data_IF_015010746626
#
_entry.id   IF_015010746626
#
_cell.length_a   1.000
_cell.length_b   1.000
_cell.length_c   1.000
_cell.angle_alpha   90.00
_cell.angle_beta   90.00
_cell.angle_gamma   90.00
#
_symmetry.space_group_name_H-M   'P 1'
#
loop_
_entity.id
_entity.type
_entity.pdbx_description
1 polymer ?
#
# COMPACT_ATOMS: atom_id res chain seq x y z
N UNK A 1 -31.32 -21.88 -24.23
CA UNK A 1 -30.66 -21.57 -23.13
C UNK A 1 -29.47 -20.69 -23.39
N UNK A 2 -30.12 -19.16 -22.93
CA UNK A 2 -29.29 -17.88 -23.14
C UNK A 2 -27.72 -18.02 -23.17
N UNK A 3 -26.29 -17.93 -24.15
CA UNK A 3 -25.63 -18.22 -23.96
C UNK A 3 -24.45 -17.73 -22.90
N UNK A 4 -23.65 -17.94 -22.31
CA UNK A 4 -23.40 -17.38 -21.31
C UNK A 4 -21.18 -16.74 -22.18
N UNK A 5 -21.21 -15.74 -21.16
CA UNK A 5 -19.89 -14.60 -21.71
C UNK A 5 -18.67 -15.94 -21.48
N UNK A 6 -17.74 -15.98 -21.92
CA UNK A 6 -16.56 -17.04 -22.30
C UNK A 6 -15.14 -16.12 -21.65
N UNK A 7 -14.20 -16.51 -21.36
CA UNK A 7 -12.87 -16.13 -20.61
C UNK A 7 -12.94 -14.97 -20.28
N UNK A 8 -13.24 -15.25 -18.46
CA UNK A 8 -13.05 -13.65 -17.70
C UNK A 8 -12.44 -14.10 -17.14
N UNK A 9 -11.58 -12.81 -17.54
CA UNK A 9 -10.14 -12.53 -17.53
C UNK A 9 -9.96 -11.55 -16.80
N UNK A 10 -8.87 -11.09 -15.48
CA UNK A 10 -8.17 -10.01 -14.68
C UNK A 10 -7.03 -9.74 -15.11
N UNK A 11 -7.62 -8.06 -15.88
CA UNK A 11 -6.81 -7.68 -16.54
C UNK A 11 -5.16 -6.82 -15.80
N UNK A 12 -6.15 -6.20 -14.68
CA UNK A 12 -4.80 -5.31 -14.12
C UNK A 12 -6.06 -5.43 -12.61
N UNK A 13 -5.00 -5.32 -11.66
CA UNK A 13 -5.34 -5.18 -9.93
C UNK A 13 -4.34 -4.17 -9.39
N UNK A 14 -5.21 -3.08 -8.82
CA UNK A 14 -4.33 -2.08 -8.06
C UNK A 14 -5.12 -1.74 -6.62
N UNK A 15 -4.80 -1.15 -6.01
CA UNK A 15 -5.23 -1.00 -4.17
C UNK A 15 -6.66 -0.72 -4.29
N UNK A 16 -7.52 -0.27 -5.46
CA UNK A 16 -8.58 0.18 -4.70
C UNK A 16 -9.29 0.08 -6.27
N UNK A 17 -8.90 -0.26 -7.35
CA UNK A 17 -9.60 -0.63 -8.63
C UNK A 17 -9.23 -1.92 -9.33
N UNK A 18 -9.93 -2.82 -9.90
CA UNK A 18 -9.29 -4.00 -10.89
C UNK A 18 -9.64 -3.80 -12.34
N UNK A 19 -9.35 -4.01 -13.34
CA UNK A 19 -10.08 -4.85 -14.69
C UNK A 19 -10.22 -6.12 -15.05
N UNK A 20 -11.15 -6.10 -15.62
CA UNK A 20 -12.04 -7.21 -15.86
C UNK A 20 -12.09 -7.50 -17.56
N UNK A 21 -12.42 -8.62 -18.09
CA UNK A 21 -12.37 -8.59 -19.48
C UNK A 21 -12.79 -9.96 -19.80
N UNK A 22 -13.64 -10.53 -20.86
CA UNK A 22 -14.51 -11.36 -20.93
C UNK A 22 -14.79 -11.10 -22.29
N UNK A 23 -14.89 -12.26 -23.19
CA UNK A 23 -15.13 -12.62 -24.51
C UNK A 23 -16.94 -12.65 -24.90
N UNK A 24 -17.03 -12.50 -25.88
CA UNK A 24 -18.31 -12.55 -26.24
C UNK A 24 -19.19 -14.08 -26.69
N UNK A 25 -20.57 -14.17 -25.82
CA UNK A 25 -21.00 -15.68 -26.43
C UNK A 25 -21.34 -16.21 -27.53
N UNK A 26 -21.09 -16.89 -28.15
CA UNK A 26 -21.59 -17.86 -29.38
C UNK A 26 -23.04 -17.37 -29.36
N UNK A 27 -23.15 -16.97 -30.82
CA UNK A 27 -24.66 -16.53 -31.83
C UNK A 27 -25.65 -15.76 -31.33
N UNK A 28 -24.37 -14.07 -30.64
CA UNK A 28 -25.45 -13.32 -29.88
C UNK A 28 -24.93 -12.17 -31.25
N UNK A 29 -24.31 -12.48 -32.10
CA UNK A 29 -24.02 -11.14 -32.96
C UNK A 29 -24.89 -10.24 -33.53
N UNK A 30 -26.31 -10.51 -33.51
CA UNK A 30 -26.94 -10.10 -34.42
C UNK A 30 -28.20 -9.54 -32.77
N UNK A 31 -28.15 -9.91 -31.61
CA UNK A 31 -28.79 -9.47 -30.87
C UNK A 31 -28.86 -8.68 -29.84
N UNK A 32 -28.87 -7.21 -29.50
CA UNK A 32 -28.91 -6.49 -28.51
C UNK A 32 -28.53 -7.35 -27.15
N UNK A 33 -27.95 -7.16 -26.59
CA UNK A 33 -27.63 -7.68 -24.99
C UNK A 33 -26.48 -6.62 -24.70
N UNK A 34 -26.56 -6.53 -23.21
CA UNK A 34 -26.04 -6.15 -22.02
C UNK A 34 -25.27 -7.13 -21.51
N UNK A 35 -24.20 -6.99 -20.81
CA UNK A 35 -23.47 -7.87 -19.39
C UNK A 35 -23.75 -7.06 -18.10
N UNK A 36 -24.21 -8.24 -17.33
CA UNK A 36 -24.55 -7.38 -15.98
C UNK A 36 -23.31 -8.51 -15.23
N UNK A 37 -22.86 -7.16 -14.72
CA UNK A 37 -21.58 -7.57 -13.80
C UNK A 37 -22.15 -7.21 -12.01
N UNK A 38 -21.28 -8.15 -11.45
CA UNK A 38 -21.60 -8.34 -9.76
C UNK A 38 -20.76 -9.08 -9.43
N UNK A 39 -20.07 -7.96 -8.29
CA UNK A 39 -18.44 -7.68 -7.29
C UNK A 39 -19.35 -7.61 -6.07
N UNK A 40 -18.72 -8.44 -5.45
CA UNK A 40 -18.33 -8.45 -3.73
C UNK A 40 -17.56 -8.78 -3.16
N UNK A 41 -17.04 -8.66 -1.81
CA UNK A 41 -16.74 -9.31 -0.98
C UNK A 41 -17.36 -9.96 0.47
N UNK A 42 -16.82 -11.28 0.81
CA UNK A 42 -17.28 -11.65 2.02
C UNK A 42 -18.11 -11.30 2.94
N UNK A 43 -19.67 -11.54 2.99
CA UNK A 43 -20.14 -10.33 3.69
C UNK A 43 -20.60 -8.91 3.79
N UNK A 44 -20.59 -8.68 2.53
CA UNK A 44 -20.93 -7.15 1.91
C UNK A 44 -22.87 -7.57 0.80
N UNK A 45 -23.32 -6.69 0.36
CA UNK A 45 -24.26 -6.75 -0.70
C UNK A 45 -23.25 -6.74 -2.16
N UNK A 46 -23.83 -7.41 -3.10
CA UNK A 46 -23.16 -7.38 -4.34
C UNK A 46 -23.31 -6.00 -4.71
N UNK A 47 -22.43 -5.43 -5.23
CA UNK A 47 -22.53 -4.15 -6.29
C UNK A 47 -23.12 -4.46 -7.21
N UNK A 48 -23.53 -4.34 -8.43
CA UNK A 48 -24.30 -4.60 -9.83
C UNK A 48 -24.54 -3.19 -10.73
N UNK A 49 -23.80 -3.89 -11.94
CA UNK A 49 -23.57 -3.23 -12.85
C UNK A 49 -23.89 -3.47 -14.34
N UNK A 50 -24.84 -3.13 -15.43
CA UNK A 50 -24.95 -3.48 -16.24
C UNK A 50 -24.63 -2.16 -17.66
N UNK A 51 -23.29 -2.85 -18.49
CA UNK A 51 -23.09 -2.48 -19.31
C UNK A 51 -23.13 -3.15 -21.02
N UNK A 52 -22.73 -2.40 -21.84
CA UNK A 52 -22.34 -3.13 -23.59
C UNK A 52 -21.19 -3.31 -23.60
N UNK A 53 -20.31 -2.63 -23.11
CA UNK A 53 -18.63 -3.17 -23.13
C UNK A 53 -18.60 -4.42 -23.08
N UNK A 54 -16.95 -5.08 -23.50
CA UNK A 54 -16.78 -6.45 -22.99
C UNK A 54 -16.01 -6.50 -21.86
N UNK A 55 -15.62 -4.90 -21.26
CA UNK A 55 -14.75 -4.60 -20.77
C UNK A 55 -14.78 -3.80 -19.15
N UNK A 56 -14.76 -3.66 -17.86
CA UNK A 56 -14.91 -2.89 -17.12
C UNK A 56 -14.09 -2.40 -16.15
N UNK A 57 -13.95 -1.08 -15.57
CA UNK A 57 -12.99 -1.23 -14.06
C UNK A 57 -13.90 -0.84 -13.33
N UNK A 58 -13.69 -1.62 -12.12
CA UNK A 58 -14.17 -1.48 -10.69
C UNK A 58 -13.44 -0.78 -10.08
N UNK A 59 -14.32 0.41 -9.39
CA UNK A 59 -13.64 1.40 -8.69
C UNK A 59 -14.35 1.10 -7.41
N UNK A 60 -13.26 1.80 -6.20
CA UNK A 60 -14.09 2.24 -5.30
C UNK A 60 -13.95 0.94 -4.36
N UNK A 61 -12.99 -0.16 -4.43
CA UNK A 61 -12.65 -1.39 -3.99
C UNK A 61 -11.66 -0.82 -2.66
N UNK A 62 -12.06 -1.95 -1.64
CA UNK A 62 -11.39 -1.87 -0.34
C UNK A 62 -9.70 -2.78 -0.52
N UNK A 63 -8.93 -2.02 -0.22
CA UNK A 63 -7.72 -2.72 -0.41
C UNK A 63 -7.21 -3.89 0.14
N UNK A 64 -6.47 -4.98 -0.07
CA UNK A 64 -6.13 -6.35 0.71
C UNK A 64 -7.02 -7.08 0.88
N UNK A 65 -8.38 -6.87 -0.54
CA UNK A 65 -9.44 -7.81 -0.20
C UNK A 65 -9.85 -8.78 -1.39
N UNK A 66 -10.17 -9.58 -1.14
CA UNK A 66 -10.99 -10.39 -2.02
C UNK A 66 -11.91 -10.47 -2.27
N UNK A 67 -12.23 -10.16 -3.68
CA UNK A 67 -13.53 -9.88 -4.09
C UNK A 67 -13.92 -11.44 -5.40
N UNK A 68 -15.25 -11.81 -5.03
CA UNK A 68 -15.57 -12.95 -6.14
C UNK A 68 -16.36 -11.75 -7.02
N UNK A 69 -16.06 -12.03 -8.86
CA UNK A 69 -16.25 -11.16 -9.89
C UNK A 69 -17.48 -12.00 -10.64
N UNK A 70 -18.79 -11.51 -11.03
CA UNK A 70 -20.00 -12.56 -11.97
C UNK A 70 -19.96 -11.86 -13.13
N UNK A 71 -19.98 -12.70 -13.97
CA UNK A 71 -20.48 -12.10 -15.14
C UNK A 71 -21.66 -12.85 -15.92
N UNK A 72 -22.72 -12.18 -16.30
CA UNK A 72 -23.47 -12.76 -17.08
C UNK A 72 -24.52 -11.93 -18.31
N UNK A 73 -24.64 -12.23 -19.20
CA UNK A 73 -25.47 -11.76 -20.36
C UNK A 73 -26.93 -11.50 -20.24
N UNK A 74 -27.16 -10.53 -20.53
CA UNK A 74 -28.62 -9.96 -20.26
C UNK A 74 -29.37 -9.13 -21.32
N UNK A 75 -30.53 -9.86 -21.69
CA UNK A 75 -31.31 -9.39 -22.71
C UNK A 75 -32.42 -8.40 -22.50
N UNK A 76 -33.05 -7.27 -23.68
CA UNK A 76 -34.07 -6.85 -22.83
C UNK A 76 -35.25 -7.09 -22.48
N UNK A 77 -35.76 -8.37 -22.69
CA UNK A 77 -36.60 -9.16 -21.97
C UNK A 77 -36.21 -9.09 -20.88
N UNK A 78 -35.40 -8.77 -19.58
CA UNK A 78 -34.71 -9.06 -18.43
C UNK A 78 -34.54 -10.87 -18.49
N UNK A 79 -34.08 -11.49 -19.70
CA UNK A 79 -33.85 -12.77 -19.27
C UNK A 79 -32.22 -12.99 -19.26
N UNK A 80 -31.46 -13.62 -18.09
CA UNK A 80 -30.21 -14.04 -17.73
C UNK A 80 -29.53 -14.95 -18.41
N UNK A 81 -28.28 -15.90 -18.68
CA UNK A 81 -28.04 -16.56 -19.17
C UNK A 81 -27.16 -17.03 -17.76
N UNK A 82 -26.46 -18.35 -17.77
CA UNK A 82 -25.46 -18.35 -16.48
C UNK A 82 -24.35 -17.80 -16.23
N UNK A 83 -23.96 -17.12 -14.69
CA UNK A 83 -22.99 -16.75 -14.25
C UNK A 83 -21.56 -17.37 -14.79
N UNK A 84 -20.51 -16.32 -15.65
CA UNK A 84 -19.21 -16.77 -15.49
C UNK A 84 -18.09 -15.64 -14.11
N UNK A 85 -18.27 -16.94 -13.16
CA UNK A 85 -17.05 -16.30 -11.85
C UNK A 85 -15.70 -16.34 -12.04
N UNK A 86 -14.85 -14.86 -11.79
CA UNK A 86 -13.62 -15.22 -11.08
C UNK A 86 -13.06 -14.67 -9.65
N UNK A 87 -12.09 -14.68 -8.79
CA UNK A 87 -11.78 -13.87 -7.96
C UNK A 87 -10.53 -13.46 -8.03
N UNK A 88 -10.52 -12.12 -7.76
CA UNK A 88 -9.75 -11.27 -7.34
C UNK A 88 -8.82 -10.88 -6.18
N UNK A 89 -7.76 -10.08 -5.91
CA UNK A 89 -7.37 -9.84 -4.59
C UNK A 89 -6.71 -8.53 -4.86
N UNK A 90 -7.31 -7.59 -4.33
CA UNK A 90 -6.68 -5.80 -4.47
C UNK A 90 -5.28 -5.77 -3.70
N UNK A 91 -4.71 -4.75 -4.10
CA UNK A 91 -3.09 -4.86 -3.54
C UNK A 91 -3.29 -4.09 -2.20
N UNK A 92 -2.45 -4.53 -1.14
CA UNK A 92 -2.30 -3.67 -0.50
C UNK A 92 -2.12 -1.78 -0.37
N UNK A 93 -2.59 -1.47 0.63
CA UNK A 93 -2.68 0.39 0.79
C UNK A 93 -1.22 0.59 0.76
N UNK A 94 -0.55 0.20 1.94
CA UNK A 94 1.02 0.05 2.60
C UNK A 94 2.23 -0.49 1.36
N UNK A 95 1.92 -0.81 0.04
CA UNK A 95 2.37 -1.25 -1.00
C UNK A 95 3.15 0.12 -1.41
N UNK A 96 2.01 0.71 -1.99
CA UNK A 96 2.19 2.17 -2.41
C UNK A 96 2.96 2.79 -1.96
N UNK A 97 2.98 2.91 -0.42
CA UNK A 97 4.21 3.95 0.25
C UNK A 97 5.26 3.07 0.21
N UNK A 98 5.58 1.48 0.35
CA UNK A 98 6.57 1.22 0.21
C UNK A 98 7.47 1.34 -0.94
N UNK A 99 6.61 1.14 -2.22
CA UNK A 99 7.67 1.60 -3.17
C UNK A 99 7.75 2.57 -3.31
N UNK A 100 7.23 3.80 -2.94
CA UNK A 100 8.15 5.43 -2.94
C UNK A 100 8.74 5.54 -2.24
N UNK A 101 9.13 4.55 -0.76
CA UNK A 101 10.45 5.08 -0.64
C UNK A 101 11.24 3.41 -0.46
N UNK A 102 11.18 3.18 -1.52
CA UNK A 102 11.89 1.64 -1.65
C UNK A 102 12.24 0.90 -0.89
N UNK A 103 11.07 0.18 0.30
CA UNK A 103 11.15 -0.60 0.72
C UNK A 103 10.23 -1.99 0.53
N UNK A 104 9.83 -2.16 -0.84
CA UNK A 104 8.38 -3.46 -1.38
C UNK A 104 9.24 -4.45 -1.31
N UNK A 105 10.93 -4.97 -1.67
CA UNK A 105 11.30 -6.01 -1.30
C UNK A 105 10.89 -6.97 0.11
N UNK A 106 11.30 -5.53 0.40
CA UNK A 106 11.61 -5.86 2.38
C UNK A 106 10.40 -6.35 2.59
N UNK A 107 8.82 -5.81 2.71
CA UNK A 107 7.73 -6.73 2.96
C UNK A 107 7.73 -8.08 3.51
N UNK A 108 7.92 -8.53 2.35
CA UNK A 108 8.11 -10.04 2.68
C UNK A 108 9.75 -10.86 2.89
N UNK A 109 10.69 -9.99 2.23
CA UNK A 109 12.38 -10.32 2.66
C UNK A 109 12.70 -9.04 4.07
N UNK A 110 12.47 -9.25 5.04
CA UNK A 110 12.71 -8.41 6.55
C UNK A 110 13.90 -7.85 6.47
N UNK A 111 14.37 -6.69 6.37
CA UNK A 111 15.62 -6.32 6.66
C UNK A 111 15.55 -7.09 8.29
N UNK A 112 16.93 -7.04 8.06
CA UNK A 112 17.89 -7.32 9.53
C UNK A 112 18.83 -6.46 10.14
N UNK A 113 19.14 -6.93 11.35
CA UNK A 113 20.27 -5.89 11.91
C UNK A 113 21.34 -6.08 11.31
N UNK A 114 21.77 -7.44 10.45
CA UNK A 114 22.82 -7.03 9.89
C UNK A 114 23.04 -6.60 8.88
N UNK A 115 22.08 -6.23 7.92
CA UNK A 115 21.92 -5.58 6.27
C UNK A 115 22.00 -3.91 6.96
N UNK A 116 21.34 -3.47 7.92
CA UNK A 116 21.51 -2.30 8.95
C UNK A 116 22.67 -1.61 9.13
N UNK A 117 23.45 -2.68 9.96
CA UNK A 117 25.36 -2.57 10.24
C UNK A 117 25.98 -2.67 9.82
N UNK A 118 25.49 -3.00 8.38
CA UNK A 118 26.96 -3.15 7.35
C UNK A 118 27.52 -2.16 7.36
N UNK A 119 28.93 -1.37 7.59
CA UNK A 119 29.74 -0.94 6.98
C UNK A 119 30.42 -0.80 5.72
N UNK A 120 29.36 -0.10 4.67
CA UNK A 120 30.23 0.59 3.17
C UNK A 120 30.81 1.54 3.12
N UNK A 121 30.82 1.78 1.61
CA UNK A 121 31.80 3.26 1.66
C UNK A 121 30.57 4.24 1.67
N UNK A 122 29.60 3.91 1.21
CA UNK A 122 28.17 4.91 0.99
C UNK A 122 27.89 5.03 2.28
N UNK A 123 27.65 4.35 3.50
CA UNK A 123 27.46 4.24 5.01
C UNK A 123 28.48 5.72 5.62
N UNK A 124 29.89 5.87 4.77
CA UNK A 124 30.62 6.52 5.16
C UNK A 124 30.26 7.96 5.44
N UNK A 125 29.92 8.49 4.34
CA UNK A 125 29.27 9.60 3.57
C UNK A 125 28.23 10.48 4.67
N UNK A 126 28.24 11.71 4.37
CA UNK A 126 27.58 12.41 5.34
C UNK A 126 26.88 13.37 3.74
N UNK A 127 26.40 12.81 2.88
CA UNK A 127 25.99 12.92 1.41
C UNK A 127 24.21 13.53 2.04
N UNK A 128 23.84 14.33 0.83
CA UNK A 128 23.03 14.87 1.23
C UNK A 128 21.64 14.05 0.70
N UNK A 129 20.67 13.92 1.04
CA UNK A 129 19.59 12.70 0.53
C UNK A 129 18.58 13.64 -0.97
N UNK A 130 19.58 12.38 -1.78
CA UNK A 130 18.70 13.14 -3.25
C UNK A 130 17.65 12.58 -2.96
N UNK A 131 17.59 11.39 -2.71
CA UNK A 131 15.90 10.77 -3.57
C UNK A 131 15.23 9.91 -2.46
N UNK A 132 13.95 10.01 -2.09
CA UNK A 132 12.93 9.51 -1.62
C UNK A 132 13.33 8.30 -0.74
N UNK A 133 14.20 7.46 -1.68
CA UNK A 133 14.30 5.54 -1.73
C UNK A 133 15.36 5.92 -0.37
N UNK A 134 16.60 6.76 0.11
CA UNK A 134 17.46 7.04 0.87
C UNK A 134 17.19 7.28 2.34
N UNK A 135 15.34 7.64 2.86
CA UNK A 135 15.27 8.32 3.64
C UNK A 135 15.49 7.28 4.56
N UNK A 136 14.79 5.99 4.50
CA UNK A 136 14.69 4.76 5.29
C UNK A 136 15.80 4.41 6.22
N UNK A 137 16.62 4.42 5.10
CA UNK A 137 18.72 4.19 5.75
C UNK A 137 19.16 4.89 6.32
N UNK A 138 18.46 6.73 6.04
CA UNK A 138 19.22 7.23 6.85
C UNK A 138 18.62 7.39 8.08
N UNK A 139 17.31 7.35 8.23
CA UNK A 139 16.74 7.32 9.20
C UNK A 139 17.82 6.21 10.34
N UNK A 140 17.47 4.72 9.93
CA UNK A 140 17.86 3.59 9.94
C UNK A 140 19.81 4.08 10.98
N UNK A 141 20.61 4.95 10.51
CA UNK A 141 21.96 4.96 10.36
C UNK A 141 21.76 5.68 11.46
N UNK A 142 21.44 7.01 11.19
CA UNK A 142 20.91 8.17 12.51
C UNK A 142 20.36 7.39 13.62
N UNK A 143 19.19 6.68 13.96
CA UNK A 143 18.75 5.61 14.86
C UNK A 143 20.26 4.76 15.85
N UNK A 144 20.56 4.15 14.73
CA UNK A 144 21.19 3.30 15.30
C UNK A 144 22.64 4.32 15.56
N UNK A 145 22.66 5.46 15.50
CA UNK A 145 24.02 6.37 15.98
C UNK A 145 23.18 6.78 17.38
N UNK A 146 22.10 6.48 17.82
CA UNK A 146 22.00 7.09 18.70
C UNK A 146 21.56 8.85 18.53
N UNK A 147 21.33 8.69 17.45
CA UNK A 147 20.95 10.47 16.91
C UNK A 147 19.82 10.97 17.61
N UNK A 148 19.58 12.14 18.25
CA UNK A 148 18.05 12.98 18.88
C UNK A 148 17.77 13.46 17.67
N UNK A 149 18.25 13.56 16.34
CA UNK A 149 17.68 14.43 15.56
C UNK A 149 17.28 13.23 14.57
N UNK A 150 17.31 11.77 14.94
CA UNK A 150 17.42 11.23 13.68
C UNK A 150 15.54 11.30 13.18
N UNK A 151 14.60 11.90 14.16
CA UNK A 151 13.35 11.94 13.62
C UNK A 151 13.49 12.82 12.01
N UNK A 152 14.18 13.89 12.26
CA UNK A 152 14.29 15.04 11.29
C UNK A 152 14.51 14.87 9.78
N UNK A 153 14.71 13.43 9.65
CA UNK A 153 15.21 12.81 8.60
C UNK A 153 13.76 13.74 7.60
N UNK A 154 14.64 14.74 6.37
CA UNK A 154 13.76 15.70 5.61
C UNK A 154 14.58 15.04 4.37
N UNK A 155 13.65 14.69 3.14
CA UNK A 155 14.53 14.87 1.87
C UNK A 155 14.58 15.81 1.09
N UNK A 156 15.96 16.40 1.16
CA UNK A 156 16.06 17.38 0.18
C UNK A 156 15.41 17.80 -1.26
N UNK A 157 14.40 18.14 -1.17
CA UNK A 157 13.95 18.53 -2.63
C UNK A 157 15.13 19.78 -2.96
N UNK A 158 15.99 19.19 -4.03
CA UNK A 158 16.51 20.45 -4.79
C UNK A 158 15.24 21.60 -4.81
N UNK A 159 15.73 23.07 -4.77
CA UNK A 159 14.97 24.14 -4.81
C UNK A 159 14.43 24.65 -3.19
N UNK A 160 14.76 24.92 -2.29
CA UNK A 160 15.11 26.35 -1.97
C UNK A 160 15.72 26.25 -0.28
N UNK A 161 16.62 27.38 -0.55
CA UNK A 161 17.55 27.89 0.72
C UNK A 161 16.46 29.46 0.87
N UNK A 162 15.29 29.11 1.71
CA UNK A 162 14.30 30.54 2.45
C UNK A 162 14.38 30.27 3.88
N UNK A 163 15.04 30.87 4.77
CA UNK A 163 14.62 31.15 6.18
C UNK A 163 13.33 31.37 6.40
N UNK A 164 13.11 31.04 7.53
CA UNK A 164 11.69 31.21 8.16
C UNK A 164 11.30 32.04 8.76
N UNK A 165 9.85 33.10 7.78
CA UNK A 165 9.31 33.45 9.04
C UNK A 165 7.82 33.11 8.74
N UNK A 166 7.05 33.41 9.99
CA UNK A 166 5.87 32.57 10.53
C UNK A 166 4.52 33.31 9.21
N UNK A 167 3.50 32.20 10.09
CA UNK A 167 2.48 32.33 9.86
C UNK A 167 1.38 33.23 9.06
N UNK A 168 0.56 32.37 8.31
CA UNK A 168 -0.46 33.14 7.46
C UNK A 168 0.01 32.95 5.89
N UNK A 169 -0.39 32.01 5.26
CA UNK A 169 -0.45 32.18 4.09
C UNK A 169 -0.73 30.76 3.65
N UNK A 170 -2.89 30.49 3.43
CA UNK A 170 -3.03 29.46 3.18
C UNK A 170 -2.84 29.83 1.18
N UNK A 171 -3.27 28.85 0.65
CA UNK A 171 -2.76 28.63 -0.98
C UNK A 171 -1.68 28.71 -1.40
N UNK A 172 -0.83 27.63 -1.80
CA UNK A 172 0.22 27.39 -2.84
C UNK A 172 -0.34 25.61 -3.37
N UNK A 173 -1.08 25.29 -4.18
CA UNK A 173 -1.04 24.05 -4.97
C UNK A 173 -0.28 23.59 -5.33
N UNK A 174 0.77 23.42 -5.27
CA UNK A 174 2.23 22.57 -5.70
C UNK A 174 2.37 21.44 -4.95
N UNK A 175 2.69 20.38 -6.42
CA UNK A 175 2.38 19.06 -5.50
C UNK A 175 2.98 18.90 -4.68
N UNK A 176 2.21 18.56 -3.08
CA UNK A 176 2.98 17.99 -2.18
C UNK A 176 3.31 16.14 -2.20
N UNK A 177 3.84 15.85 -3.63
CA UNK A 177 3.84 14.31 -3.69
C UNK A 177 5.01 13.47 -3.18
N UNK A 178 5.87 14.44 -2.39
CA UNK A 178 7.22 14.24 -1.73
C UNK A 178 7.77 14.31 -0.19
N UNK A 179 6.26 14.93 0.39
CA UNK A 179 6.27 14.86 1.96
C UNK A 179 5.58 13.63 2.72
N UNK A 180 6.83 12.55 3.27
CA UNK A 180 6.09 11.53 3.87
C UNK A 180 5.80 12.19 5.49
N UNK A 181 5.03 11.58 5.71
CA UNK A 181 4.81 11.55 7.74
C UNK A 181 5.85 10.58 8.23
N UNK A 182 6.77 11.81 8.82
CA UNK A 182 7.42 10.55 10.22
C UNK A 182 6.61 9.54 10.43
N UNK A 183 5.67 9.46 10.77
CA UNK A 183 5.39 8.32 11.81
C UNK A 183 4.80 7.04 10.47
N UNK A 184 4.29 7.63 9.52
CA UNK A 184 4.56 6.47 8.22
C UNK A 184 5.45 5.92 7.88
N UNK A 185 6.51 6.68 7.86
CA UNK A 185 8.23 5.93 7.60
C UNK A 185 8.53 5.21 8.72
N UNK A 186 8.58 5.56 9.97
CA UNK A 186 8.35 4.29 10.91
C UNK A 186 7.31 2.88 10.98
N UNK A 187 6.53 3.32 10.55
CA UNK A 187 5.45 2.01 10.67
C UNK A 187 5.90 1.07 9.54
N UNK A 188 6.52 1.86 8.23
CA UNK A 188 6.88 1.20 6.79
C UNK A 188 7.80 0.02 7.86
N UNK A 189 9.27 0.99 8.04
CA UNK A 189 10.78 0.37 8.36
C UNK A 189 10.10 -0.81 9.74
N UNK A 190 9.06 -0.52 10.56
CA UNK A 190 8.98 -1.91 11.41
C UNK A 190 8.19 -2.99 10.86
N UNK A 191 7.16 -2.64 9.64
CA UNK A 191 6.70 -3.59 9.41
C UNK A 191 7.52 -4.48 8.01
N UNK A 192 8.83 -3.40 7.83
CA UNK A 192 9.61 -4.27 6.75
C UNK A 192 11.03 -4.83 7.84
N UNK A 193 10.55 -4.89 9.01
CA UNK A 193 11.85 -5.41 10.09
C UNK A 193 11.67 -6.72 10.29
N UNK A 194 12.66 -7.33 10.59
CA UNK A 194 12.89 -8.78 11.26
C UNK A 194 12.52 -8.15 12.74
N UNK A 195 11.90 -9.56 13.74
CA UNK A 195 12.05 -9.05 15.32
C UNK A 195 13.20 -8.31 15.59
N UNK A 196 14.78 -8.63 15.89
CA UNK A 196 15.72 -8.36 16.27
C UNK A 196 15.90 -7.17 15.66
N UNK A 197 15.62 -6.77 14.43
CA UNK A 197 15.83 -5.18 13.97
C UNK A 197 14.79 -3.98 14.71
N UNK A 198 13.64 -4.47 14.90
CA UNK A 198 12.71 -3.96 15.33
C UNK A 198 12.64 -3.72 17.07
N UNK A 199 13.50 -4.69 17.76
CA UNK A 199 13.66 -4.55 18.82
C UNK A 199 14.70 -3.40 19.24
N UNK A 200 15.85 -3.34 18.74
CA UNK A 200 17.25 -2.36 18.41
C UNK A 200 16.29 -1.57 18.25
N UNK A 201 15.72 -1.15 17.00
CA UNK A 201 15.02 -0.04 16.66
C UNK A 201 14.44 0.61 18.42
N UNK A 202 13.44 -0.13 18.75
CA UNK A 202 12.83 0.23 19.83
C UNK A 202 14.16 0.90 21.06
N UNK A 203 14.76 0.38 21.57
CA UNK A 203 15.66 0.38 22.06
C UNK A 203 16.56 1.71 21.68
N UNK A 204 16.90 1.58 20.89
CA UNK A 204 17.49 2.93 20.34
C UNK A 204 16.08 4.33 20.22
N UNK A 205 15.22 4.40 19.80
CA UNK A 205 14.05 5.05 20.04
C UNK A 205 13.86 5.80 21.43
N UNK A 206 14.32 4.33 22.22
CA UNK A 206 13.62 5.03 23.71
C UNK A 206 15.09 5.82 23.94
N UNK A 207 16.43 5.19 23.99
CA UNK A 207 17.46 6.05 24.15
C UNK A 207 17.60 7.47 23.71
N UNK A 208 17.30 7.51 22.09
CA UNK A 208 16.51 9.19 21.92
C UNK A 208 15.52 9.81 22.63
N UNK A 209 14.87 9.17 23.53
CA UNK A 209 13.19 9.76 24.07
C UNK A 209 12.33 10.11 22.88
N UNK A 210 12.17 9.18 21.80
CA UNK A 210 10.85 9.25 21.08
C UNK A 210 10.45 8.30 21.91
N UNK A 211 9.03 8.58 21.25
CA UNK A 211 8.25 7.62 21.41
C UNK A 211 7.86 6.40 20.67
N UNK A 212 7.91 5.28 21.29
CA UNK A 212 8.13 4.24 20.91
C UNK A 212 6.50 3.69 20.41
N UNK A 213 6.69 2.89 19.48
CA UNK A 213 5.26 2.08 19.11
C UNK A 213 4.57 0.79 19.73
N UNK A 214 3.72 1.47 20.28
CA UNK A 214 3.14 0.19 21.19
C UNK A 214 2.02 -0.68 20.24
N UNK A 215 1.30 -0.12 19.32
CA UNK A 215 0.83 -0.99 18.45
C UNK A 215 1.16 -0.53 17.07
N UNK A 216 1.22 -1.21 15.94
CA UNK A 216 1.62 -1.27 14.53
C UNK A 216 -0.08 -1.42 14.07
N UNK A 217 -0.23 -0.45 13.64
CA UNK A 217 -1.58 -0.89 12.47
C UNK A 217 -1.33 -1.67 11.64
N UNK A 218 -2.37 -2.75 11.25
CA UNK A 218 -2.60 -3.50 9.80
C UNK A 218 -3.20 -2.34 9.02
N UNK A 219 -2.74 -1.52 7.73
CA UNK A 219 -3.22 -0.66 7.11
C UNK A 219 -4.57 -1.06 6.19
N UNK A 220 -4.27 -2.52 6.22
CA UNK A 220 -4.98 -3.51 5.43
C UNK A 220 -6.06 -4.28 5.91
N UNK A 221 -6.17 -4.52 7.53
CA UNK A 221 -6.92 -5.35 7.85
C UNK A 221 -7.43 -4.48 8.65
N UNK A 222 -7.50 -3.61 9.09
CA UNK A 222 -7.62 -2.60 10.59
C UNK A 222 -7.69 -3.00 11.61
N UNK A 223 -7.34 -3.89 11.79
CA UNK A 223 -6.22 -4.80 13.03
C UNK A 223 -5.21 -4.03 13.18
N UNK A 224 -4.69 -4.52 15.02
CA UNK A 224 -3.45 -3.39 15.27
C UNK A 224 -2.35 -4.59 16.24
N UNK A 225 -1.26 -4.80 15.52
CA UNK A 225 -0.48 -5.94 16.56
C UNK A 225 0.55 -5.41 17.64
N UNK A 226 0.35 -6.10 18.80
CA UNK A 226 1.10 -5.39 19.93
C UNK A 226 2.27 -5.75 20.45
N UNK A 227 3.07 -4.72 19.97
CA UNK A 227 4.75 -4.88 19.95
C UNK A 227 5.38 -5.15 20.81
N UNK A 228 5.06 -6.30 21.50
CA UNK A 228 5.23 -6.79 23.59
C UNK A 228 6.85 -7.21 23.03
N UNK A 229 7.08 -8.19 22.09
CA UNK A 229 8.48 -8.85 21.75
C UNK A 229 9.20 -7.62 21.60
N UNK A 230 9.10 -6.56 20.62
CA UNK A 230 10.49 -5.68 20.23
C UNK A 230 10.48 -4.72 21.62
N UNK A 231 9.57 -4.23 22.49
CA UNK A 231 9.44 -3.50 23.70
C UNK A 231 10.20 -4.49 24.98
N UNK A 232 10.17 -5.53 25.11
CA UNK A 232 11.17 -6.15 26.69
C UNK A 232 12.50 -5.89 26.87
N UNK A 233 13.31 -5.39 25.58
CA UNK A 233 13.84 -4.35 26.61
C UNK A 233 13.71 -2.81 27.44
N UNK A 234 13.20 -2.78 27.15
CA UNK A 234 12.56 -1.10 28.04
C UNK A 234 11.58 -1.45 28.70
N UNK A 235 10.70 -2.11 28.98
CA UNK A 235 10.01 -2.65 29.98
C UNK A 235 10.40 -3.03 30.75
N UNK A 236 10.56 -2.27 32.30
CA UNK A 236 11.31 -2.27 33.54
C UNK A 236 10.32 -3.35 34.04
N UNK A 237 11.08 -4.50 34.63
CA UNK A 237 10.51 -6.01 35.32
C UNK A 237 10.28 -5.32 36.22
#
# INVERSE_FOLDING_TARGET
VLPAPEQLNVDSVDTTSATVSWSQPPGLDQTQHQYQISYHCPGTEPHITTISSHSITLSDLQPDTEYSVTVCTVLENGKQSQQLSTTLTTEPCLMELLSKIGLEDHYENKLTLSTVLEINPNTTSDEPLTTMQSLPGAFLKKLMMANVNARSVKCLSTDQEVPYYGADNLDTDSDTSNVINPLDLITALFLCSDGFLQQEMVQKMSMCQFAVPLLLPNCDTEQSTLMLWALRDIVKK
#
